data_IF_665830787356
#
_entry.id   IF_665830787356
#
_cell.length_a   1.000
_cell.length_b   1.000
_cell.length_c   1.000
_cell.angle_alpha   90.00
_cell.angle_beta   90.00
_cell.angle_gamma   90.00
#
_symmetry.space_group_name_H-M   'P 1'
#
loop_
_entity.id
_entity.type
_entity.pdbx_description
1 polymer ?
#
# COMPACT_ATOMS: atom_id res chain seq x y z
N UNK A 1 -16.20 6.10 28.54
CA UNK A 1 -16.03 5.17 27.36
C UNK A 1 -15.75 3.92 27.33
N UNK A 2 -16.23 2.89 27.36
CA UNK A 2 -14.86 1.22 27.31
C UNK A 2 -13.91 1.64 25.90
N UNK A 3 -12.92 1.79 26.57
CA UNK A 3 -11.64 1.56 25.34
C UNK A 3 -11.13 0.01 25.55
N UNK A 4 -10.61 -1.24 24.53
CA UNK A 4 -10.29 -2.34 24.24
C UNK A 4 -8.91 -1.92 23.34
N UNK A 5 -7.61 -2.42 24.65
CA UNK A 5 -6.20 -2.26 23.75
C UNK A 5 -6.36 -3.62 22.88
N UNK A 6 -5.74 -3.60 22.06
CA UNK A 6 -5.28 -4.62 20.87
C UNK A 6 -3.89 -4.76 21.00
N UNK A 7 -3.25 -6.48 20.74
CA UNK A 7 -1.69 -6.29 20.41
C UNK A 7 -2.17 -6.29 19.22
N UNK A 8 -0.69 -5.64 18.26
CA UNK A 8 -1.14 -5.96 16.63
C UNK A 8 0.11 -6.29 16.54
N UNK A 9 1.01 -6.91 15.42
CA UNK A 9 2.09 -6.74 14.22
C UNK A 9 1.77 -6.37 12.92
N UNK A 10 2.81 -5.25 12.76
CA UNK A 10 2.98 -4.95 11.85
C UNK A 10 4.48 -5.78 10.60
N UNK A 11 4.45 -6.32 9.16
CA UNK A 11 5.63 -7.03 9.12
C UNK A 11 5.50 -6.34 7.05
N UNK A 12 6.50 -4.97 6.85
CA UNK A 12 6.73 -4.79 5.95
C UNK A 12 8.16 -5.76 5.25
N UNK A 13 8.08 -6.25 3.92
CA UNK A 13 8.30 -7.21 3.24
C UNK A 13 8.70 -6.59 2.05
N UNK A 14 10.16 -5.85 2.02
CA UNK A 14 10.25 -5.07 0.77
C UNK A 14 11.28 -5.68 -0.04
N UNK A 15 11.64 -5.31 -1.39
CA UNK A 15 12.39 -5.55 -1.84
C UNK A 15 14.03 -5.95 -1.65
N UNK A 16 14.43 -5.45 -0.76
CA UNK A 16 15.64 -4.84 0.17
C UNK A 16 15.49 -5.49 1.55
N UNK A 17 14.68 -4.43 1.99
CA UNK A 17 14.65 -4.68 3.66
C UNK A 17 13.53 -5.31 4.34
N UNK A 18 13.37 -6.11 4.83
CA UNK A 18 12.41 -6.78 5.85
C UNK A 18 12.17 -5.63 7.42
N UNK A 19 11.04 -5.45 7.78
CA UNK A 19 10.74 -4.84 9.20
C UNK A 19 9.51 -5.69 9.90
N UNK A 20 9.65 -5.52 11.43
CA UNK A 20 8.63 -6.08 11.99
C UNK A 20 8.44 -4.68 12.92
N UNK A 21 7.31 -4.34 13.28
CA UNK A 21 6.65 -3.89 14.70
C UNK A 21 5.50 -4.27 15.44
N UNK A 22 6.14 -3.83 16.76
CA UNK A 22 4.71 -4.32 17.17
C UNK A 22 3.76 -3.30 17.89
N UNK A 23 2.53 -3.41 17.87
CA UNK A 23 1.98 -1.97 18.72
C UNK A 23 0.75 -2.46 19.03
N UNK A 24 0.18 -1.47 20.19
CA UNK A 24 -0.86 -1.44 21.35
C UNK A 24 -1.56 -0.47 20.24
N UNK A 25 -2.95 -0.96 20.10
CA UNK A 25 -4.37 -0.20 19.30
C UNK A 25 -5.43 0.05 19.95
N UNK A 26 -5.29 1.01 20.27
CA UNK A 26 -6.51 1.73 21.05
C UNK A 26 -8.14 2.27 20.46
N UNK A 27 -9.01 0.80 20.90
CA UNK A 27 -10.53 1.19 19.83
C UNK A 27 -11.37 1.32 21.19
N UNK A 28 -12.38 2.41 20.58
CA UNK A 28 -13.19 2.90 20.99
C UNK A 28 -14.63 2.50 20.29
N UNK A 29 -15.72 1.97 20.45
CA UNK A 29 -17.09 2.10 19.84
C UNK A 29 -17.52 3.39 20.21
N UNK A 30 -18.06 4.54 18.94
CA UNK A 30 -18.47 5.45 18.39
C UNK A 30 -19.96 4.97 18.30
N UNK A 31 -20.64 4.12 18.23
CA UNK A 31 -22.00 4.18 17.44
C UNK A 31 -22.85 4.38 19.19
N UNK A 32 -23.92 4.93 19.25
CA UNK A 32 -25.18 4.42 20.64
C UNK A 32 -25.39 3.07 21.22
N UNK A 33 -25.89 2.87 21.94
CA UNK A 33 -26.05 1.60 22.48
C UNK A 33 -26.72 0.49 21.60
N UNK A 34 -28.49 1.36 20.94
CA UNK A 34 -29.29 0.86 19.71
C UNK A 34 -28.44 0.86 18.82
N UNK A 35 -27.17 0.99 17.89
CA UNK A 35 -26.88 1.22 16.93
C UNK A 35 -25.75 -0.01 16.65
N UNK A 36 -25.31 -0.21 15.25
CA UNK A 36 -24.35 -1.43 15.05
C UNK A 36 -23.18 -0.57 15.71
N UNK A 37 -22.45 -1.74 16.59
CA UNK A 37 -20.73 -1.12 17.47
C UNK A 37 -20.59 -0.64 15.97
N UNK A 38 -20.06 0.88 16.19
CA UNK A 38 -18.79 1.98 15.01
C UNK A 38 -17.55 1.79 15.81
N UNK A 39 -16.04 0.64 15.77
CA UNK A 39 -15.37 0.66 15.87
C UNK A 39 -14.27 2.12 15.66
N UNK A 40 -13.50 2.40 16.01
CA UNK A 40 -12.96 3.67 15.82
C UNK A 40 -11.43 3.15 16.61
N UNK A 41 -9.78 3.54 15.85
CA UNK A 41 -8.53 3.66 16.42
C UNK A 41 -8.77 4.85 16.97
N UNK A 42 -7.97 4.85 18.22
CA UNK A 42 -7.83 6.44 18.55
C UNK A 42 -6.79 6.87 18.86
N UNK A 43 -5.80 5.92 19.47
CA UNK A 43 -4.27 5.39 19.54
C UNK A 43 -3.77 4.40 19.03
N UNK A 44 -2.72 4.74 18.55
CA UNK A 44 -1.30 3.60 18.64
C UNK A 44 -0.21 4.07 19.45
N UNK A 45 0.06 3.28 19.86
CA UNK A 45 1.48 3.20 20.33
C UNK A 45 2.43 1.91 20.29
N UNK A 46 3.33 2.18 19.61
CA UNK A 46 4.41 1.39 19.09
C UNK A 46 5.50 0.70 20.50
N UNK A 47 5.43 -0.59 20.77
CA UNK A 47 5.65 -0.95 21.81
C UNK A 47 7.18 -1.58 21.13
N UNK A 48 7.15 -1.84 20.42
CA UNK A 48 8.89 -2.65 19.91
C UNK A 48 8.90 -2.61 18.16
N UNK A 49 10.20 -2.12 17.68
CA UNK A 49 10.95 -2.34 16.68
C UNK A 49 11.57 -2.79 15.96
N UNK A 50 11.67 -3.72 14.75
CA UNK A 50 13.08 -4.29 14.70
C UNK A 50 14.05 -3.82 14.26
N UNK A 51 15.28 -3.70 14.20
CA UNK A 51 16.35 -3.54 13.39
C UNK A 51 15.92 -3.65 12.00
N UNK A 52 16.15 -3.04 10.96
CA UNK A 52 16.00 -2.96 9.84
C UNK A 52 17.41 -3.99 9.11
N UNK A 53 16.37 -5.57 8.59
CA UNK A 53 17.16 -6.55 8.54
C UNK A 53 17.17 -6.60 6.51
N UNK A 54 18.30 -7.37 5.70
CA UNK A 54 17.83 -7.67 4.60
C UNK A 54 16.76 -8.94 3.96
N UNK A 55 16.01 -8.68 2.98
CA UNK A 55 14.85 -9.08 2.87
C UNK A 55 15.17 -10.84 2.30
N UNK A 56 15.46 -11.96 3.13
CA UNK A 56 15.95 -13.51 2.76
C UNK A 56 15.19 -13.62 1.49
N UNK A 57 16.13 -13.43 0.26
CA UNK A 57 15.83 -13.56 -1.81
C UNK A 57 16.85 -14.72 -1.42
N UNK A 58 16.43 -15.73 -2.96
CA UNK A 58 17.79 -16.10 -4.06
C UNK A 58 17.77 -15.14 -4.46
N UNK A 59 18.98 -15.76 -5.42
CA UNK A 59 19.56 -15.01 -6.29
C UNK A 59 18.20 -14.39 -7.70
N UNK A 60 16.96 -15.15 -8.50
CA UNK A 60 16.25 -14.63 -9.30
C UNK A 60 15.07 -13.71 -8.32
N UNK A 61 15.16 -13.41 -6.99
CA UNK A 61 14.63 -12.27 -6.31
C UNK A 61 13.30 -13.57 -5.65
N UNK A 62 13.42 -14.60 -5.69
CA UNK A 62 12.22 -15.13 -5.10
C UNK A 62 12.81 -15.46 -3.65
N UNK A 63 11.36 -15.38 -2.84
CA UNK A 63 11.40 -15.25 -1.30
C UNK A 63 11.54 -16.52 -0.65
N UNK A 64 12.47 -16.32 -0.03
CA UNK A 64 13.07 -17.81 1.12
C UNK A 64 11.96 -18.02 2.01
N UNK A 65 11.24 -18.28 1.79
CA UNK A 65 9.79 -18.65 3.04
C UNK A 65 10.61 -19.17 4.37
N UNK A 66 11.24 -20.30 4.48
CA UNK A 66 11.71 -20.81 5.49
C UNK A 66 13.03 -19.64 6.41
N UNK A 67 13.56 -19.12 5.82
CA UNK A 67 14.64 -18.09 6.47
C UNK A 67 13.73 -17.12 7.13
N UNK A 68 13.06 -17.05 5.99
CA UNK A 68 12.03 -14.78 6.43
C UNK A 68 11.06 -15.32 7.45
N UNK A 69 10.62 -16.69 7.45
CA UNK A 69 9.98 -17.22 8.88
C UNK A 69 10.37 -17.47 10.25
N UNK A 70 12.03 -17.92 10.29
CA UNK A 70 12.88 -17.52 10.92
C UNK A 70 13.21 -16.05 11.41
N UNK A 71 13.52 -15.56 10.75
CA UNK A 71 13.76 -14.12 10.93
C UNK A 71 12.70 -13.48 11.36
N UNK A 72 11.17 -13.34 10.90
CA UNK A 72 9.80 -12.46 11.98
C UNK A 72 10.06 -13.73 13.30
N UNK A 73 10.31 -14.86 13.86
CA UNK A 73 9.76 -15.86 14.75
C UNK A 73 11.02 -15.30 15.56
N UNK A 74 12.37 -14.85 15.11
CA UNK A 74 13.45 -14.28 16.31
C UNK A 74 13.14 -13.01 16.46
N UNK A 75 12.37 -11.76 16.05
CA UNK A 75 11.76 -10.34 16.05
C UNK A 75 10.48 -10.53 17.32
N UNK A 76 9.61 -11.60 16.98
CA UNK A 76 8.63 -12.06 17.95
C UNK A 76 9.51 -12.36 19.55
N UNK A 77 10.00 -13.61 19.45
CA UNK A 77 11.06 -13.28 20.73
C UNK A 77 11.78 -12.39 21.21
N UNK A 78 12.57 -12.05 20.69
CA UNK A 78 13.24 -10.37 20.79
C UNK A 78 12.10 -9.30 21.48
N UNK A 79 10.95 -9.26 21.14
CA UNK A 79 9.82 -8.22 21.67
C UNK A 79 9.55 -8.95 22.93
N UNK A 80 9.88 -10.31 23.48
CA UNK A 80 9.37 -10.89 24.16
C UNK A 80 7.69 -11.57 23.80
N UNK A 81 6.75 -11.42 23.05
CA UNK A 81 5.62 -12.03 22.42
C UNK A 81 5.31 -12.91 21.81
N UNK A 82 4.58 -13.65 22.39
CA UNK A 82 4.33 -14.64 21.64
C UNK A 82 3.04 -14.86 20.72
N UNK A 83 3.39 -15.42 19.52
CA UNK A 83 2.40 -15.02 18.27
C UNK A 83 0.97 -15.49 18.70
N UNK A 84 0.38 -16.32 19.17
CA UNK A 84 -0.42 -16.47 19.75
C UNK A 84 -1.25 -15.60 20.68
N UNK A 85 -0.72 -14.54 21.43
CA UNK A 85 -1.29 -13.23 22.13
C UNK A 85 -1.21 -12.06 20.78
N UNK A 86 -0.80 -12.06 19.97
CA UNK A 86 -1.50 -11.05 18.82
C UNK A 86 -2.85 -11.01 18.32
N UNK A 87 -3.62 -10.01 18.11
CA UNK A 87 -4.67 -10.09 18.28
C UNK A 87 -5.16 -9.37 16.67
N UNK A 88 -4.37 -9.07 15.76
CA UNK A 88 -4.42 -8.56 14.88
C UNK A 88 -3.12 -8.36 14.26
N UNK A 89 -3.21 -8.41 12.55
CA UNK A 89 -1.98 -8.01 12.11
C UNK A 89 -1.90 -7.87 10.40
N UNK A 90 -0.46 -7.41 9.59
CA UNK A 90 -1.01 -6.92 8.45
C UNK A 90 0.46 -7.20 7.93
N UNK A 91 1.00 -8.17 7.32
CA UNK A 91 1.85 -8.30 6.25
C UNK A 91 1.63 -7.92 4.77
N UNK A 92 2.53 -7.14 4.46
CA UNK A 92 2.76 -5.94 3.35
C UNK A 92 3.72 -6.91 2.73
N UNK A 93 4.01 -7.55 1.31
CA UNK A 93 4.80 -7.14 0.77
C UNK A 93 4.84 -5.80 -0.45
N UNK A 94 6.29 -5.09 -0.88
CA UNK A 94 6.14 -4.19 -1.77
C UNK A 94 7.16 -4.28 -2.55
N UNK A 95 7.46 -3.30 -4.10
CA UNK A 95 8.38 -3.81 -4.89
C UNK A 95 8.77 -4.69 -5.60
N UNK A 96 9.64 -4.80 -6.25
CA UNK A 96 10.23 -6.33 -6.86
C UNK A 96 9.84 -7.46 -5.87
N UNK A 97 9.91 -7.65 -4.93
CA UNK A 97 9.35 -8.65 -4.02
C UNK A 97 8.17 -9.25 -4.21
N UNK A 98 7.07 -8.12 -4.54
CA UNK A 98 5.67 -8.63 -4.80
C UNK A 98 5.29 -9.16 -5.88
N UNK A 99 6.67 -8.84 -6.90
CA UNK A 99 6.09 -9.29 -8.56
C UNK A 99 6.31 -10.66 -8.68
N UNK A 100 7.51 -11.34 -7.26
CA UNK A 100 7.90 -12.76 -8.03
C UNK A 100 6.61 -13.69 -7.75
N UNK A 101 6.88 -14.66 -8.59
CA UNK A 101 6.02 -16.17 -8.48
C UNK A 101 5.77 -17.03 -6.99
N UNK A 102 6.51 -16.68 -6.27
CA UNK A 102 6.38 -17.17 -4.97
C UNK A 102 6.00 -16.37 -3.52
N UNK A 103 5.86 -14.90 -4.16
CA UNK A 103 5.91 -14.07 -3.00
C UNK A 103 4.51 -13.89 -2.50
N UNK A 104 3.21 -14.35 -3.00
CA UNK A 104 1.87 -14.75 -2.72
C UNK A 104 1.69 -15.90 -2.26
N UNK A 105 2.09 -16.81 -2.65
CA UNK A 105 2.02 -18.05 -1.79
C UNK A 105 2.75 -18.37 -0.36
N UNK A 106 3.86 -17.60 -0.57
CA UNK A 106 5.61 -17.55 0.81
C UNK A 106 4.51 -16.93 1.79
N UNK A 107 3.86 -15.78 1.33
CA UNK A 107 3.44 -14.89 2.71
C UNK A 107 1.78 -15.35 2.91
N UNK A 108 0.99 -15.92 1.97
CA UNK A 108 -0.16 -16.55 2.56
C UNK A 108 0.23 -17.32 3.64
N UNK A 109 1.16 -18.45 3.54
CA UNK A 109 1.52 -19.66 4.73
C UNK A 109 1.94 -19.16 5.55
N UNK A 110 2.53 -18.15 5.75
CA UNK A 110 3.50 -17.14 6.62
C UNK A 110 2.31 -16.51 7.52
N UNK A 111 1.46 -16.07 7.00
CA UNK A 111 0.29 -15.28 7.56
C UNK A 111 -0.67 -16.43 8.45
N UNK A 112 -0.67 -17.67 7.79
CA UNK A 112 -1.67 -18.42 8.49
C UNK A 112 -1.18 -19.06 9.62
N UNK A 113 0.81 -19.27 9.67
CA UNK A 113 1.57 -19.74 10.63
C UNK A 113 1.34 -18.75 12.08
N UNK A 114 1.32 -17.20 11.51
CA UNK A 114 1.54 -16.51 12.82
C UNK A 114 -0.07 -15.91 13.06
N UNK A 115 -1.23 -16.09 12.34
CA UNK A 115 -2.13 -15.25 12.81
C UNK A 115 -3.16 -15.05 11.48
N UNK A 116 -4.32 -14.55 12.10
CA UNK A 116 -5.19 -14.38 10.19
C UNK A 116 -4.66 -13.02 10.21
N UNK A 117 -4.11 -12.63 9.74
CA UNK A 117 -3.67 -11.42 9.19
C UNK A 117 -4.22 -10.72 7.81
N UNK A 118 -4.41 -9.66 7.78
CA UNK A 118 -4.28 -8.95 6.33
C UNK A 118 -3.19 -9.65 5.32
N UNK A 119 -3.27 -9.96 4.69
CA UNK A 119 -1.94 -10.12 3.60
C UNK A 119 -2.37 -8.81 2.54
N UNK A 120 -1.67 -8.02 1.85
CA UNK A 120 -1.42 -7.48 0.82
C UNK A 120 -0.17 -7.20 0.00
N UNK A 121 -0.31 -7.72 -1.05
CA UNK A 121 0.78 -7.09 -2.25
C UNK A 121 0.60 -5.58 -2.52
N UNK A 122 1.54 -5.18 -2.15
CA UNK A 122 1.17 -3.38 -2.78
C UNK A 122 1.76 -3.08 -3.67
N UNK A 123 1.44 -2.80 -4.78
CA UNK A 123 2.34 -2.17 -6.12
C UNK A 123 2.71 -0.49 -5.60
N UNK A 124 2.99 0.05 -6.44
CA UNK A 124 3.57 1.27 -6.40
C UNK A 124 2.48 2.39 -6.05
N UNK A 125 1.21 2.37 -6.61
CA UNK A 125 0.13 2.94 -5.88
C UNK A 125 0.10 3.01 -4.49
N UNK A 126 -0.30 1.57 -3.71
CA UNK A 126 -0.84 1.37 -2.27
C UNK A 126 0.64 1.69 -1.72
N UNK A 127 1.81 1.44 -2.07
CA UNK A 127 2.71 1.18 -1.30
C UNK A 127 2.93 2.91 -1.33
N UNK A 128 2.71 4.15 -2.02
CA UNK A 128 2.63 5.29 -2.01
C UNK A 128 2.14 5.70 -1.13
N UNK A 129 0.63 5.29 -0.98
CA UNK A 129 -0.36 5.50 -0.09
C UNK A 129 -0.13 5.26 1.29
N UNK A 130 0.11 3.83 1.51
CA UNK A 130 0.90 3.59 2.83
C UNK A 130 2.06 4.31 3.59
N UNK A 131 2.71 4.49 2.74
CA UNK A 131 3.95 5.30 3.42
C UNK A 131 3.57 6.70 3.88
N UNK A 132 3.00 7.18 3.15
CA UNK A 132 2.25 8.76 2.74
C UNK A 132 1.19 8.90 4.36
N UNK A 133 0.63 7.17 4.49
CA UNK A 133 -0.23 7.46 6.08
C UNK A 133 0.93 7.34 7.01
N UNK A 134 1.67 6.15 7.73
CA UNK A 134 2.84 6.36 8.28
C UNK A 134 4.16 6.66 8.45
N UNK A 135 3.88 8.05 7.14
CA UNK A 135 4.71 9.40 7.46
C UNK A 135 3.93 10.75 8.38
N UNK A 136 2.81 10.08 8.40
CA UNK A 136 1.82 11.47 9.33
C UNK A 136 1.59 12.50 7.97
N UNK A 137 1.71 11.92 6.81
CA UNK A 137 1.38 13.42 5.53
C UNK A 137 0.31 13.71 5.34
N UNK A 138 -1.07 12.20 5.38
CA UNK A 138 -2.58 12.53 5.39
C UNK A 138 -3.09 13.38 6.34
N UNK A 139 -2.45 12.95 7.76
CA UNK A 139 -2.88 13.70 8.87
C UNK A 139 -2.64 14.91 9.09
N UNK A 140 -1.51 15.00 8.51
CA UNK A 140 -0.82 16.76 8.18
C UNK A 140 -1.87 17.48 7.47
N UNK A 141 -2.08 16.88 6.19
CA UNK A 141 -3.18 17.54 5.05
C UNK A 141 -4.94 17.83 5.77
N UNK A 142 -5.28 16.85 6.69
CA UNK A 142 -6.36 16.72 6.61
C UNK A 142 -6.42 18.16 8.27
N UNK A 143 -5.63 18.45 9.01
CA UNK A 143 -5.53 19.11 9.92
C UNK A 143 -5.32 20.83 9.43
N UNK A 144 -4.02 20.76 8.45
CA UNK A 144 -4.60 21.94 7.73
C UNK A 144 -4.91 22.82 7.26
N UNK A 145 -6.23 21.61 6.12
CA UNK A 145 -6.87 21.68 5.17
C UNK A 145 -5.93 21.82 3.80
N UNK A 146 -4.61 21.28 3.72
CA UNK A 146 -3.48 21.60 2.51
C UNK A 146 -2.93 20.49 1.77
N UNK A 147 -2.69 20.67 0.48
CA UNK A 147 -1.82 19.65 0.17
C UNK A 147 -0.82 19.00 0.53
N UNK A 148 -0.49 17.73 1.21
CA UNK A 148 0.82 17.57 1.37
C UNK A 148 1.36 16.38 -0.06
N UNK A 149 2.63 16.99 0.24
CA UNK A 149 2.91 15.34 -0.94
C UNK A 149 4.08 14.77 0.13
N UNK A 150 3.94 13.56 0.41
CA UNK A 150 5.19 12.57 0.72
C UNK A 150 5.71 11.86 -0.58
N UNK A 151 7.17 11.93 -0.42
CA UNK A 151 7.76 10.99 -0.80
C UNK A 151 8.87 10.38 -0.02
N UNK A 152 8.20 8.69 -0.47
CA UNK A 152 9.05 7.51 0.12
C UNK A 152 10.09 6.98 -0.12
N UNK A 153 11.51 7.41 -0.14
CA UNK A 153 12.46 7.61 -1.07
C UNK A 153 13.69 6.20 -0.20
N UNK A 154 13.22 4.89 -1.14
CA UNK A 154 13.55 3.90 -0.58
C UNK A 154 15.06 3.53 -1.41
N UNK A 155 15.88 1.87 -1.59
CA UNK A 155 16.53 1.46 -1.90
C UNK A 155 16.34 1.81 -3.58
N UNK A 156 15.04 1.05 -4.09
CA UNK A 156 15.16 1.41 -5.66
C UNK A 156 14.30 2.11 -6.18
N UNK A 157 13.33 3.03 -5.00
CA UNK A 157 12.22 3.82 -5.93
C UNK A 157 11.76 5.30 -4.60
N UNK A 158 11.43 5.97 -5.70
CA UNK A 158 10.74 6.86 -4.97
C UNK A 158 9.38 6.84 -5.18
N UNK A 159 8.20 6.97 -3.73
CA UNK A 159 7.06 6.28 -4.24
C UNK A 159 6.40 7.78 -3.72
N UNK A 160 5.26 8.29 -4.23
CA UNK A 160 4.97 9.56 -4.21
C UNK A 160 3.26 9.50 -3.69
N UNK A 161 2.69 10.31 -2.73
CA UNK A 161 1.38 9.90 -2.45
C UNK A 161 0.95 11.40 -2.27
N UNK A 162 0.36 12.18 -2.83
CA UNK A 162 -0.33 13.05 -2.65
C UNK A 162 -1.81 13.62 -1.92
N UNK A 163 -1.93 13.86 -0.85
CA UNK A 163 -2.96 14.30 -0.11
C UNK A 163 -3.68 15.35 0.11
N UNK A 164 -4.83 15.93 -0.18
CA UNK A 164 -5.62 17.01 -0.36
C UNK A 164 -6.79 17.01 0.42
N UNK A 165 -6.67 17.69 1.34
CA UNK A 165 -7.42 17.83 2.71
C UNK A 165 -7.27 16.15 3.54
N UNK A 166 -6.70 15.41 3.74
CA UNK A 166 -6.46 14.08 4.18
C UNK A 166 -6.69 13.41 3.60
N UNK A 167 -7.38 13.49 2.25
CA UNK A 167 -7.76 12.47 0.82
C UNK A 167 -6.80 12.57 -0.23
N UNK A 168 -6.28 11.17 -0.34
CA UNK A 168 -5.83 11.01 -1.54
C UNK A 168 -5.98 11.31 -2.84
N UNK A 169 -5.27 12.51 -3.60
CA UNK A 169 -5.65 13.04 -4.97
C UNK A 169 -4.35 12.86 -5.91
N UNK A 170 -3.69 11.96 -5.59
CA UNK A 170 -2.91 11.57 -6.49
C UNK A 170 -1.82 10.83 -6.07
N UNK A 171 -0.85 9.47 -6.88
CA UNK A 171 0.34 8.98 -6.42
C UNK A 171 0.99 8.54 -7.91
N UNK A 172 2.27 8.48 -7.45
CA UNK A 172 2.92 7.94 -9.19
C UNK A 172 4.55 7.71 -8.07
N UNK A 173 5.01 6.67 -9.07
CA UNK A 173 6.45 6.11 -8.67
C UNK A 173 7.55 6.46 -9.52
N UNK A 174 8.91 6.50 -9.24
CA UNK A 174 9.81 6.43 -9.83
C UNK A 174 11.07 5.69 -9.56
N UNK A 175 11.72 4.69 -10.26
CA UNK A 175 12.97 4.03 -10.60
C UNK A 175 14.04 4.54 -10.08
N UNK A 176 14.11 5.56 -8.78
CA UNK A 176 15.12 5.95 -8.57
C UNK A 176 15.57 5.90 -6.94
N UNK A 177 16.32 5.38 -6.26
CA UNK A 177 16.64 5.04 -4.79
C UNK A 177 18.17 5.07 -4.43
N UNK A 178 18.16 4.74 -3.54
CA UNK A 178 19.96 4.74 -2.91
C UNK A 178 20.32 3.59 -3.09
N UNK A 179 19.86 2.35 -3.32
CA UNK A 179 20.50 1.28 -3.55
C UNK A 179 20.57 1.14 -5.23
N UNK A 180 20.32 1.62 -5.85
CA UNK A 180 20.70 1.43 -7.32
C UNK A 180 21.75 1.31 -7.88
N UNK A 181 22.83 1.70 -6.87
CA UNK A 181 23.90 1.44 -7.01
C UNK A 181 24.68 0.49 -5.45
N UNK A 182 24.99 -0.74 -5.55
CA UNK A 182 25.41 -1.20 -4.05
C UNK A 182 27.16 -0.63 -4.24
N UNK A 183 27.32 -0.57 -2.49
CA UNK A 183 29.25 -0.30 -2.79
C UNK A 183 29.57 -0.74 -1.93
N UNK A 184 31.06 -1.42 -1.78
CA UNK A 184 31.23 -1.85 -0.62
C UNK A 184 32.01 -0.43 0.69
N UNK A 185 32.16 -1.21 1.53
CA UNK A 185 32.41 0.12 2.35
C UNK A 185 33.35 0.71 2.30
N UNK A 186 34.09 1.21 1.06
CA UNK A 186 35.22 2.08 0.52
C UNK A 186 34.53 2.97 -0.44
N UNK A 187 32.94 2.29 -0.89
CA UNK A 187 32.42 3.40 -1.43
C UNK A 187 33.00 3.06 -3.13
N UNK A 188 33.33 1.80 -3.47
CA UNK A 188 33.44 0.89 -4.96
C UNK A 188 32.08 0.26 -4.98
N UNK A 189 31.73 0.82 -6.29
CA UNK A 189 30.27 -0.03 -6.63
C UNK A 189 31.09 -1.74 -6.68
N UNK A 190 30.01 -2.61 -6.37
CA UNK A 190 29.90 -3.84 -6.65
C UNK A 190 28.63 -4.68 -7.43
N UNK A 191 27.75 -3.89 -7.43
CA UNK A 191 26.31 -4.21 -8.34
C UNK A 191 25.99 -3.10 -8.86
N UNK A 192 25.20 -2.14 -10.11
CA UNK A 192 24.46 -1.32 -10.44
C UNK A 192 23.40 -1.80 -10.66
N UNK A 193 22.47 -1.66 -10.78
CA UNK A 193 21.03 -2.02 -10.99
C UNK A 193 20.73 -1.10 -12.12
N UNK A 194 19.60 -1.99 -13.51
CA UNK A 194 19.56 -1.43 -14.66
C UNK A 194 19.08 0.10 -14.50
N UNK A 195 17.78 0.54 -13.76
CA UNK A 195 17.75 1.99 -13.71
C UNK A 195 19.19 2.69 -13.37
N UNK A 196 19.78 2.74 -12.43
CA UNK A 196 21.08 3.25 -11.97
C UNK A 196 22.35 2.49 -13.08
N UNK A 197 22.31 2.60 -13.82
CA UNK A 197 23.22 2.12 -15.04
C UNK A 197 22.45 2.82 -16.03
N UNK A 198 21.08 3.37 -16.01
CA UNK A 198 20.27 4.46 -16.63
C UNK A 198 21.05 5.70 -16.88
N UNK A 199 21.39 6.23 -15.29
CA UNK A 199 21.43 7.49 -14.87
C UNK A 199 23.25 7.48 -14.90
N UNK A 200 23.77 6.32 -14.95
CA UNK A 200 25.40 6.54 -15.45
C UNK A 200 25.63 7.00 -16.30
N UNK A 201 24.85 6.07 -17.49
CA UNK A 201 25.08 6.36 -18.95
C UNK A 201 24.43 8.07 -19.48
N UNK A 202 23.47 8.78 -18.78
CA UNK A 202 22.83 9.88 -19.29
C UNK A 202 24.25 10.64 -18.75
N UNK A 203 25.12 10.47 -17.57
CA UNK A 203 25.68 11.43 -16.68
C UNK A 203 26.81 11.43 -17.67
N UNK A 204 27.37 10.25 -17.90
CA UNK A 204 29.06 9.90 -18.53
C UNK A 204 29.59 8.97 -19.58
N UNK A 205 28.07 8.82 -20.43
CA UNK A 205 27.83 8.37 -22.07
C UNK A 205 27.94 7.08 -21.73
N UNK A 206 27.12 6.46 -22.41
CA UNK A 206 26.14 5.37 -23.01
C UNK A 206 27.45 4.20 -22.15
N UNK A 207 26.81 2.90 -21.85
CA UNK A 207 27.87 1.83 -21.80
C UNK A 207 28.99 2.17 -20.82
N UNK A 208 29.18 2.98 -19.56
CA UNK A 208 30.09 3.59 -18.90
C UNK A 208 30.17 2.32 -17.34
N UNK A 209 31.28 1.90 -17.16
CA UNK A 209 31.52 1.19 -16.04
C UNK A 209 31.19 1.48 -15.12
N UNK A 210 30.17 1.07 -14.53
CA UNK A 210 29.41 1.82 -12.55
C UNK A 210 30.86 1.56 -11.72
N UNK A 211 31.26 0.66 -12.03
CA UNK A 211 32.82 -0.06 -10.87
C UNK A 211 33.64 0.59 -11.00
N UNK A 212 34.32 1.58 -12.16
CA UNK A 212 34.69 2.02 -12.13
C UNK A 212 34.61 3.74 -11.88
N UNK A 213 33.88 4.16 -11.29
CA UNK A 213 33.63 5.50 -10.62
C UNK A 213 33.90 5.67 -9.59
N UNK A 214 34.53 6.74 -9.58
CA UNK A 214 34.98 7.34 -8.49
C UNK A 214 34.03 7.73 -7.28
N UNK A 215 34.09 8.19 -5.99
CA UNK A 215 33.26 8.25 -5.36
C UNK A 215 32.25 10.31 -5.38
N UNK A 216 33.84 10.89 -6.03
CA UNK A 216 33.39 11.99 -6.39
C UNK A 216 32.14 12.14 -7.97
N UNK A 217 32.28 10.98 -8.35
CA UNK A 217 31.40 10.72 -9.78
C UNK A 217 30.06 10.08 -9.16
N UNK A 218 30.47 9.38 -8.28
CA UNK A 218 28.93 8.92 -7.68
C UNK A 218 28.05 10.00 -6.95
N UNK A 219 28.95 11.08 -6.53
CA UNK A 219 28.32 12.31 -5.99
C UNK A 219 27.74 12.88 -7.30
N UNK A 220 27.69 13.02 -8.53
CA UNK A 220 27.34 13.60 -9.93
C UNK A 220 25.95 12.95 -10.05
N UNK A 221 26.10 11.42 -9.98
CA UNK A 221 25.05 10.06 -10.21
C UNK A 221 23.83 10.89 -9.11
N UNK A 222 24.32 10.76 -7.86
CA UNK A 222 23.30 11.22 -6.61
C UNK A 222 22.73 12.72 -7.17
N UNK A 223 23.20 13.61 -7.49
CA UNK A 223 22.71 15.11 -7.47
C UNK A 223 21.60 14.70 -8.96
N UNK A 224 22.02 13.71 -10.18
CA UNK A 224 21.18 13.22 -10.74
C UNK A 224 19.60 12.90 -10.85
N UNK A 225 19.64 12.18 -9.71
CA UNK A 225 18.97 11.23 -8.83
C UNK A 225 18.22 12.43 -8.44
N UNK A 226 18.76 13.29 -7.53
CA UNK A 226 18.10 14.11 -6.96
C UNK A 226 16.80 15.05 -8.05
N UNK A 227 17.79 15.89 -8.88
CA UNK A 227 16.64 16.33 -9.56
C UNK A 227 15.70 15.64 -10.73
N UNK A 228 16.25 14.19 -10.97
CA UNK A 228 14.69 14.10 -11.26
C UNK A 228 13.51 13.55 -10.40
N UNK A 229 14.14 13.26 -9.24
CA UNK A 229 12.88 13.49 -8.02
C UNK A 229 12.26 15.02 -7.99
N UNK A 230 13.02 15.70 -8.02
CA UNK A 230 12.57 17.15 -7.86
C UNK A 230 11.52 17.14 -9.60
N UNK A 231 11.96 16.53 -10.42
CA UNK A 231 11.30 16.89 -12.13
C UNK A 231 9.98 16.03 -11.86
N UNK A 232 9.72 14.98 -11.23
CA UNK A 232 8.26 14.26 -10.66
C UNK A 232 7.59 15.65 -9.80
N UNK A 233 7.98 16.03 -8.89
CA UNK A 233 7.46 17.11 -8.24
C UNK A 233 6.96 18.32 -8.97
N UNK A 234 7.52 18.87 -9.86
CA UNK A 234 7.24 19.97 -10.74
C UNK A 234 6.44 19.97 -11.81
N UNK A 235 5.98 18.33 -12.17
CA UNK A 235 5.67 18.02 -13.28
C UNK A 235 6.21 17.90 -14.60
N UNK A 236 7.71 18.58 -14.78
CA UNK A 236 8.81 19.05 -15.74
C UNK A 236 9.96 17.92 -16.18
N UNK A 237 9.33 16.57 -16.47
CA UNK A 237 9.98 15.33 -16.91
C UNK A 237 10.85 14.99 -17.95
N UNK A 238 11.97 15.30 -17.77
CA UNK A 238 12.95 15.40 -18.52
C UNK A 238 12.95 13.28 -19.80
N UNK A 239 13.21 13.31 -20.28
CA UNK A 239 13.35 11.78 -21.23
C UNK A 239 13.28 10.44 -20.05
N UNK A 240 14.78 10.47 -19.58
CA UNK A 240 15.39 10.37 -18.75
C UNK A 240 14.25 10.02 -17.75
N UNK A 241 13.73 10.84 -16.93
CA UNK A 241 12.59 10.80 -15.83
C UNK A 241 11.36 10.02 -16.51
N UNK A 242 10.73 10.22 -17.64
CA UNK A 242 9.89 9.74 -18.06
C UNK A 242 10.17 8.04 -18.17
N UNK A 243 11.62 7.81 -18.82
CA UNK A 243 11.68 6.38 -18.70
C UNK A 243 11.84 5.59 -17.84
N UNK A 244 12.06 6.37 -16.26
CA UNK A 244 12.26 6.01 -14.71
C UNK A 244 10.78 5.75 -14.46
N UNK A 245 9.98 6.04 -14.81
CA UNK A 245 8.37 6.39 -14.32
C UNK A 245 7.59 5.07 -14.03
N UNK A 246 7.41 4.39 -13.22
CA UNK A 246 6.82 3.06 -12.85
C UNK A 246 5.16 3.39 -13.36
N UNK A 247 4.41 4.75 -12.79
CA UNK A 247 3.44 4.97 -13.00
C UNK A 247 2.72 5.87 -13.93
N UNK A 248 1.61 6.57 -13.70
CA UNK A 248 1.37 7.64 -14.47
C UNK A 248 1.86 8.65 -13.49
N UNK A 249 2.30 9.90 -14.10
CA UNK A 249 2.26 11.30 -13.11
C UNK A 249 0.77 11.66 -12.02
N UNK A 250 1.99 12.55 -11.22
CA UNK A 250 1.08 13.62 -10.46
C UNK A 250 -0.01 14.12 -10.96
N UNK A 251 -1.58 14.51 -10.57
CA UNK A 251 -2.16 15.83 -11.07
C UNK A 251 -1.28 16.98 -11.55
N UNK A 252 -1.66 17.56 -13.39
CA UNK A 252 -0.43 18.36 -13.34
C UNK A 252 -0.94 19.79 -12.67
N UNK A 253 -2.22 19.85 -12.53
CA UNK A 253 -3.04 21.03 -11.80
C UNK A 253 -2.86 21.55 -10.26
N UNK A 254 -2.38 20.27 -9.81
CA UNK A 254 -2.39 20.41 -8.17
C UNK A 254 -0.54 20.39 -7.87
N UNK A 255 -0.04 21.79 -7.33
CA UNK A 255 1.18 21.82 -6.57
C UNK A 255 1.32 21.81 -4.81
N UNK A 256 1.86 21.04 -4.57
CA UNK A 256 2.16 20.76 -2.97
C UNK A 256 2.08 21.83 -2.41
N UNK A 257 1.45 22.30 -1.15
CA UNK A 257 1.82 23.01 -0.05
C UNK A 257 3.12 23.23 0.85
N UNK A 258 2.60 21.74 1.21
CA UNK A 258 4.00 20.88 2.11
C UNK A 258 4.59 19.61 1.27
N UNK A 259 6.10 19.18 1.46
CA UNK A 259 6.67 18.41 1.33
C UNK A 259 7.09 17.86 1.98
N UNK A 260 6.99 16.17 2.23
CA UNK A 260 7.66 15.21 3.54
C UNK A 260 8.35 14.27 2.67
N UNK A 261 9.77 13.96 3.41
CA UNK A 261 10.60 12.78 2.68
C UNK A 261 10.06 11.93 3.77
N UNK A 262 9.85 10.45 3.61
CA UNK A 262 9.88 9.45 4.01
C UNK A 262 10.94 8.26 3.37
N UNK A 263 11.18 7.34 3.92
CA UNK A 263 12.01 6.00 3.81
C UNK A 263 13.52 6.39 3.95
N UNK A 264 14.67 5.64 3.82
CA UNK A 264 15.84 5.58 3.95
C UNK A 264 16.75 6.36 3.89
N UNK A 265 16.55 7.54 2.60
CA UNK A 265 17.37 7.90 1.84
C UNK A 265 16.19 9.60 2.78
N UNK A 266 15.26 9.27 3.29
CA UNK A 266 14.34 10.30 3.94
C UNK A 266 14.87 10.83 5.37
N UNK A 267 15.27 9.46 6.08
CA UNK A 267 16.25 9.51 7.31
C UNK A 267 17.52 10.23 7.41
N UNK A 268 18.20 9.59 6.14
CA UNK A 268 19.82 10.03 6.09
C UNK A 268 19.20 11.82 5.48
N UNK A 269 18.21 12.22 5.21
CA UNK A 269 17.99 13.95 4.53
C UNK A 269 17.47 14.46 6.14
N UNK A 270 16.87 13.74 7.15
CA UNK A 270 16.69 14.65 8.52
C UNK A 270 18.56 14.47 9.30
N UNK A 271 18.97 12.87 9.30
CA UNK A 271 19.86 12.94 10.22
C UNK A 271 21.20 12.31 8.68
N UNK A 272 21.90 13.73 8.47
CA UNK A 272 22.88 13.05 7.37
C UNK A 272 23.98 12.40 8.41
N UNK A 273 24.25 10.98 7.65
CA UNK A 273 25.41 9.86 8.58
C UNK A 273 27.10 10.73 7.95
N UNK A 274 27.83 10.87 8.19
CA UNK A 274 29.16 10.79 8.73
C UNK A 274 29.75 9.95 7.16
N UNK A 275 29.56 8.84 7.38
CA UNK A 275 30.24 8.19 6.43
C UNK A 275 28.97 7.96 5.29
N UNK A 276 29.43 8.18 3.74
CA UNK A 276 28.68 8.59 2.86
C UNK A 276 28.13 6.55 2.36
N UNK A 277 28.65 5.91 2.56
CA UNK A 277 29.03 4.45 2.35
C UNK A 277 28.55 3.57 3.54
N UNK A 278 27.84 3.98 4.44
CA UNK A 278 27.92 3.50 5.53
C UNK A 278 26.32 1.98 5.80
N UNK A 279 25.92 1.94 4.43
CA UNK A 279 24.84 1.20 4.08
C UNK A 279 24.89 0.59 3.26
N UNK A 280 26.48 0.67 2.38
CA UNK A 280 26.83 -0.36 1.45
C UNK A 280 25.94 0.12 -0.31
N UNK A 281 25.48 1.53 -0.13
CA UNK A 281 24.59 1.73 -1.17
C UNK A 281 25.10 3.61 -1.26
N UNK A 282 24.53 4.44 -2.04
CA UNK A 282 24.60 5.62 -2.31
C UNK A 282 23.64 6.93 -1.65
N UNK A 283 22.48 5.95 -1.09
CA UNK A 283 21.43 6.68 -0.38
C UNK A 283 22.08 7.44 0.21
N UNK A 284 23.05 7.86 1.40
CA UNK A 284 22.82 9.02 1.74
C UNK A 284 24.12 10.13 1.22
N UNK A 285 24.76 9.62 0.02
CA UNK A 285 24.86 10.59 -1.10
C UNK A 285 23.56 11.43 -1.61
N UNK A 286 22.99 10.74 -2.05
CA UNK A 286 21.70 10.89 -2.84
C UNK A 286 21.02 12.14 -1.54
N UNK A 287 21.00 11.96 -0.29
CA UNK A 287 20.24 12.21 0.85
C UNK A 287 20.85 13.62 1.04
N UNK A 288 21.92 13.98 0.44
CA UNK A 288 23.08 15.30 0.58
C UNK A 288 22.74 16.13 -0.89
N UNK A 289 22.55 15.13 -1.63
CA UNK A 289 22.22 16.02 -2.89
C UNK A 289 20.63 16.76 -2.81
N UNK A 290 19.76 15.71 -2.67
CA UNK A 290 18.28 16.40 -2.30
C UNK A 290 18.71 17.65 -0.83
N UNK A 291 19.70 17.62 -0.07
CA UNK A 291 19.47 18.80 0.98
C UNK A 291 19.69 19.98 0.18
N UNK A 292 21.07 19.81 -0.65
CA UNK A 292 21.49 20.74 -1.19
C UNK A 292 20.97 21.51 -2.54
N UNK A 293 19.38 20.53 -3.02
CA UNK A 293 18.91 20.78 -4.19
C UNK A 293 18.35 22.04 -4.21
N UNK A 294 18.70 23.08 -4.91
CA UNK A 294 18.33 24.40 -4.72
C UNK A 294 16.59 24.82 -5.04
N UNK A 295 16.20 24.38 -6.16
CA UNK A 295 14.54 24.10 -5.88
C UNK A 295 13.71 23.89 -5.00
N UNK A 296 14.64 22.30 -4.13
CA UNK A 296 13.97 21.78 -3.02
C UNK A 296 14.03 22.48 -1.61
N UNK A 297 14.91 23.44 -2.01
CA UNK A 297 15.00 24.32 -0.60
C UNK A 297 14.20 25.45 -0.59
N UNK A 298 13.68 25.86 -2.06
CA UNK A 298 12.49 26.99 -2.39
C UNK A 298 11.20 26.49 -1.38
N UNK A 299 11.20 25.13 -1.94
CA UNK A 299 9.90 24.43 -1.20
C UNK A 299 9.97 23.87 0.42
N UNK A 300 8.62 23.88 1.10
CA UNK A 300 8.26 24.03 1.99
C UNK A 300 8.84 22.48 2.39
N UNK A 301 10.16 21.77 2.56
CA UNK A 301 10.16 20.82 2.90
C UNK A 301 9.69 20.85 4.46
N UNK A 302 9.10 19.77 5.05
CA UNK A 302 8.82 19.00 6.34
C UNK A 302 9.60 17.90 7.05
N UNK A 303 9.91 17.43 8.03
CA UNK A 303 10.03 16.35 8.52
C UNK A 303 9.25 15.40 9.01
N UNK A 304 8.75 14.39 8.36
CA UNK A 304 8.02 13.53 8.56
C UNK A 304 7.92 13.26 10.44
N UNK A 305 6.50 12.55 11.05
CA UNK A 305 6.45 12.06 12.07
C UNK A 305 7.68 10.45 12.00
N UNK A 306 7.44 9.62 11.25
CA UNK A 306 8.39 8.39 11.14
C UNK A 306 9.04 8.17 9.42
N UNK A 307 9.96 7.76 9.23
CA UNK A 307 10.52 7.87 8.18
C UNK A 307 10.61 6.51 7.61
N UNK A 308 11.94 5.46 7.66
CA UNK A 308 12.00 3.96 7.50
C UNK A 308 11.16 3.38 7.94
N UNK A 309 10.55 3.34 9.11
CA UNK A 309 9.58 2.55 8.84
C UNK A 309 8.01 3.14 8.68
N UNK A 310 7.90 4.50 7.59
CA UNK A 310 6.53 4.78 7.41
C UNK A 310 5.69 3.63 6.93
N UNK A 311 6.30 2.97 5.89
CA UNK A 311 5.22 1.69 5.36
C UNK A 311 4.71 0.91 6.07
N UNK A 312 5.33 0.57 6.92
CA UNK A 312 4.91 -0.72 7.64
C UNK A 312 4.01 -0.16 8.89
N UNK A 313 4.32 1.22 9.34
CA UNK A 313 3.12 1.87 10.49
C UNK A 313 2.05 2.24 9.70
N UNK A 314 2.32 2.74 8.37
CA UNK A 314 0.97 3.04 7.72
C UNK A 314 0.38 1.76 7.71
N UNK A 315 0.73 0.56 7.48
CA UNK A 315 0.35 -0.67 7.67
C UNK A 315 -0.28 -1.06 8.74
N UNK A 316 -1.76 -1.67 9.09
CA UNK A 316 -1.92 -2.30 10.25
C UNK A 316 -3.33 -2.95 9.62
N UNK A 317 -3.44 -3.84 10.55
CA UNK A 317 -4.92 -4.51 10.59
C UNK A 317 -5.80 -4.58 11.52
N UNK A 318 -7.18 -4.52 10.96
CA UNK A 318 -8.03 -4.96 12.39
C UNK A 318 -9.33 -5.57 11.82
N UNK A 319 -9.59 -6.70 12.89
CA UNK A 319 -10.21 -7.72 11.80
C UNK A 319 -11.83 -7.27 12.59
N UNK A 320 -12.97 -7.16 12.13
CA UNK A 320 -14.03 -6.81 12.30
C UNK A 320 -15.28 -8.06 11.68
N UNK A 321 -15.34 -9.21 12.46
CA UNK A 321 -16.77 -10.03 11.96
C UNK A 321 -18.44 -9.58 11.88
N UNK A 322 -18.43 -9.36 11.00
CA UNK A 322 -20.27 -9.30 10.61
C UNK A 322 -20.27 -10.11 9.87
N UNK A 323 -21.85 -10.36 10.56
CA UNK A 323 -23.01 -11.42 9.49
C UNK A 323 -23.65 -10.73 8.08
N UNK A 324 -23.39 -10.59 7.65
CA UNK A 324 -24.16 -10.26 5.84
C UNK A 324 -25.52 -10.96 6.78
N UNK A 325 -26.83 -10.13 6.50
CA UNK A 325 -28.27 -11.16 6.92
C UNK A 325 -28.97 -11.65 5.35
N UNK A 326 -28.79 -10.52 4.71
CA UNK A 326 -29.32 -10.63 3.34
C UNK A 326 -28.34 -11.04 2.00
N UNK A 327 -27.58 -11.80 1.49
CA UNK A 327 -26.94 -12.55 0.68
C UNK A 327 -27.44 -12.71 -0.28
N UNK A 328 -26.68 -12.67 -1.65
CA UNK A 328 -26.85 -13.54 -2.71
C UNK A 328 -26.15 -14.61 -3.09
N UNK A 329 -25.71 -15.55 -3.12
CA UNK A 329 -24.83 -16.22 -3.44
C UNK A 329 -24.78 -17.60 -4.26
N UNK A 330 -24.06 -18.04 -5.61
CA UNK A 330 -24.28 -18.41 -6.51
C UNK A 330 -22.98 -18.78 -7.20
N UNK A 331 -22.81 -20.21 -7.57
CA UNK A 331 -21.63 -20.63 -7.77
C UNK A 331 -20.37 -20.16 -7.32
N UNK A 332 -20.35 -19.55 -6.27
CA UNK A 332 -18.77 -19.29 -5.69
C UNK A 332 -18.39 -20.03 -4.85
N UNK A 333 -16.94 -20.31 -4.94
CA UNK A 333 -16.23 -21.27 -4.38
C UNK A 333 -16.03 -20.45 -3.06
N UNK A 334 -16.08 -21.27 -1.78
CA UNK A 334 -15.63 -20.17 -0.42
C UNK A 334 -14.99 -21.03 0.41
N UNK A 335 -14.36 -20.68 1.09
CA UNK A 335 -14.10 -19.56 1.92
C UNK A 335 -12.85 -18.74 0.46
N UNK A 336 -12.89 -16.89 0.96
CA UNK A 336 -12.48 -16.11 0.08
C UNK A 336 -11.56 -15.51 1.03
N UNK A 337 -10.19 -14.93 0.79
CA UNK A 337 -9.81 -14.22 1.86
C UNK A 337 -8.71 -13.40 1.44
N UNK A 338 -8.63 -12.10 2.47
CA UNK A 338 -8.04 -10.89 2.03
C UNK A 338 -7.93 -10.58 0.58
N UNK A 339 -9.19 -10.03 0.08
CA UNK A 339 -9.70 -9.43 -1.19
C UNK A 339 -9.75 -8.52 -0.90
N UNK A 340 -8.79 -7.50 -1.81
CA UNK A 340 -9.23 -6.03 -1.76
C UNK A 340 -10.69 -5.32 -1.90
N UNK A 341 -11.07 -4.07 -1.64
CA UNK A 341 -12.12 -3.36 -1.62
C UNK A 341 -12.18 -2.29 -2.38
N UNK A 342 -12.30 -2.35 -3.61
CA UNK A 342 -12.56 -1.04 -4.78
C UNK A 342 -13.76 -0.22 -3.87
N UNK A 343 -13.15 0.57 -3.56
CA UNK A 343 -14.35 1.68 -3.25
C UNK A 343 -14.54 2.73 -4.34
N UNK A 344 -15.97 3.20 -5.15
CA UNK A 344 -15.90 4.00 -6.10
C UNK A 344 -15.96 5.69 -5.38
N UNK A 345 -14.93 6.25 -5.56
CA UNK A 345 -14.96 8.24 -4.76
C UNK A 345 -16.43 8.71 -5.39
N UNK A 346 -16.86 8.19 -6.97
CA UNK A 346 -18.14 9.15 -7.24
C UNK A 346 -18.78 8.32 -7.61
N UNK A 347 -20.22 8.88 -7.41
CA UNK A 347 -21.44 7.66 -8.20
C UNK A 347 -22.21 8.22 -9.42
N UNK A 348 -21.82 9.33 -10.07
CA UNK A 348 -21.70 9.67 -11.46
C UNK A 348 -21.47 8.33 -12.66
N UNK A 349 -20.26 7.99 -12.40
CA UNK A 349 -19.90 7.02 -13.28
C UNK A 349 -19.28 6.10 -12.61
N UNK A 350 -20.01 4.94 -12.14
CA UNK A 350 -19.21 3.98 -11.13
C UNK A 350 -18.65 3.02 -11.93
N UNK A 351 -18.66 2.48 -13.40
CA UNK A 351 -17.90 1.78 -14.14
C UNK A 351 -16.48 2.56 -14.16
N UNK A 352 -15.81 3.84 -14.80
CA UNK A 352 -14.67 4.89 -14.18
C UNK A 352 -14.12 4.83 -12.88
N UNK A 353 -15.35 4.79 -11.77
CA UNK A 353 -14.76 5.19 -10.25
C UNK A 353 -14.24 3.53 -10.02
N UNK A 354 -15.13 2.57 -10.48
CA UNK A 354 -14.38 1.57 -9.73
C UNK A 354 -13.08 0.57 -10.42
N UNK A 355 -13.26 1.35 -11.84
CA UNK A 355 -11.62 1.34 -12.50
C UNK A 355 -10.42 2.06 -11.46
N UNK A 356 -10.77 3.04 -11.61
CA UNK A 356 -9.58 4.05 -10.81
C UNK A 356 -8.98 3.33 -9.48
N UNK A 357 -10.67 2.78 -8.76
CA UNK A 357 -10.02 2.70 -6.98
C UNK A 357 -9.33 1.02 -7.36
N UNK A 358 -9.24 0.05 -8.47
CA UNK A 358 -8.54 -0.56 -8.54
C UNK A 358 -7.25 -0.49 -8.90
N UNK A 359 -7.14 0.62 -9.68
CA UNK A 359 -5.82 0.96 -10.05
C UNK A 359 -5.38 1.77 -8.81
N UNK A 360 -5.73 1.96 -7.87
CA UNK A 360 -5.06 2.69 -6.72
C UNK A 360 -4.95 2.06 -5.52
N UNK A 361 -4.87 0.45 -5.95
CA UNK A 361 -4.81 -0.54 -5.13
C UNK A 361 -3.90 -2.07 -5.99
N UNK A 362 -3.18 -1.20 -7.09
CA UNK A 362 -2.94 -1.91 -7.88
C UNK A 362 -3.46 -3.19 -8.38
N UNK A 363 -4.65 -3.56 -8.61
CA UNK A 363 -5.30 -4.41 -9.15
C UNK A 363 -5.95 -4.12 -10.93
N UNK A 364 -5.30 -5.12 -11.10
CA UNK A 364 -5.98 -5.45 -12.63
C UNK A 364 -6.98 -6.24 -12.28
N UNK A 365 -8.43 -5.35 -13.24
CA UNK A 365 -9.80 -5.59 -13.26
C UNK A 365 -10.44 -7.04 -14.36
N UNK A 366 -8.97 -7.68 -14.70
CA UNK A 366 -9.43 -8.85 -15.62
C UNK A 366 -8.46 -9.97 -15.72
N UNK A 367 -7.63 -9.79 -14.39
CA UNK A 367 -7.09 -10.88 -13.76
C UNK A 367 -6.85 -11.11 -12.05
N UNK A 368 -6.90 -10.25 -11.48
CA UNK A 368 -7.14 -9.93 -10.29
C UNK A 368 -8.33 -10.43 -9.22
N UNK A 369 -8.46 -10.92 -8.41
CA UNK A 369 -9.98 -11.12 -7.26
C UNK A 369 -9.79 -9.86 -6.61
N UNK A 370 -11.10 -8.98 -6.54
CA UNK A 370 -11.67 -8.03 -5.36
C UNK A 370 -12.99 -8.21 -5.55
N UNK A 371 -13.08 -7.25 -4.87
CA UNK A 371 -14.64 -6.77 -4.35
C UNK A 371 -14.92 -5.49 -4.40
N UNK A 372 -16.50 -5.32 -4.95
CA UNK A 372 -16.50 -4.00 -5.43
C UNK A 372 -17.42 -3.61 -4.74
N UNK A 373 -17.08 -2.32 -4.27
CA UNK A 373 -18.35 -1.82 -3.13
C UNK A 373 -19.22 -0.81 -4.02
N UNK A 374 -20.30 -0.61 -3.42
CA UNK A 374 -21.46 0.47 -3.80
C UNK A 374 -21.73 1.50 -3.24
N UNK A 375 -21.54 2.80 -3.63
CA UNK A 375 -21.17 4.06 -2.88
C UNK A 375 -22.14 4.13 -1.69
N UNK A 376 -22.08 4.31 -0.97
CA UNK A 376 -22.79 4.63 0.57
C UNK A 376 -24.03 5.79 0.69
N UNK A 377 -24.13 6.50 -0.68
CA UNK A 377 -24.85 7.34 -0.69
C UNK A 377 -26.11 7.24 -1.46
N UNK A 378 -25.92 5.81 -2.04
CA UNK A 378 -27.15 5.37 -2.89
C UNK A 378 -28.35 4.99 -2.21
N UNK A 379 -29.48 5.68 -2.75
CA UNK A 379 -30.87 5.14 -2.13
C UNK A 379 -31.80 4.58 -2.42
N UNK A 380 -31.40 3.21 -1.37
CA UNK A 380 -32.34 2.15 -1.33
C UNK A 380 -33.93 2.18 -2.16
N UNK A 381 -33.51 2.17 -3.73
CA UNK A 381 -34.67 2.88 -4.10
C UNK A 381 -35.23 1.85 -5.69
N UNK A 382 -35.89 1.02 -5.78
CA UNK A 382 -35.54 0.79 -7.39
C UNK A 382 -35.06 1.09 -8.68
N UNK A 383 -34.99 2.45 -9.12
CA UNK A 383 -34.41 3.38 -9.65
C UNK A 383 -32.76 3.10 -9.68
N UNK A 384 -32.43 3.01 -8.49
CA UNK A 384 -30.77 3.28 -8.41
C UNK A 384 -30.18 1.54 -8.29
N UNK A 385 -31.30 0.52 -8.01
CA UNK A 385 -30.24 -0.86 -8.42
C UNK A 385 -30.45 -0.59 -9.70
N UNK A 386 -31.19 -0.49 -10.64
CA UNK A 386 -30.91 -0.27 -12.32
C UNK A 386 -29.96 0.37 -13.10
N UNK A 387 -29.62 1.03 -12.16
CA UNK A 387 -27.97 1.98 -12.56
C UNK A 387 -27.26 1.36 -12.23
N UNK A 388 -27.63 0.31 -10.70
CA UNK A 388 -25.98 -0.01 -10.67
C UNK A 388 -26.24 -1.66 -11.14
N UNK A 389 -27.08 -2.12 -11.75
CA UNK A 389 -27.02 -3.37 -12.31
C UNK A 389 -26.60 -2.98 -14.05
N UNK A 390 -26.92 -2.10 -14.63
CA UNK A 390 -26.37 -1.26 -15.68
C UNK A 390 -24.75 -1.37 -15.95
N UNK A 391 -24.60 -0.37 -14.63
CA UNK A 391 -23.00 -0.06 -14.44
C UNK A 391 -22.22 -1.68 -14.32
N UNK A 392 -23.21 -2.56 -13.72
CA UNK A 392 -22.06 -3.76 -12.97
C UNK A 392 -22.03 -4.26 -14.65
N UNK A 393 -23.42 -4.81 -15.31
CA UNK A 393 -23.20 -5.50 -16.37
C UNK A 393 -22.01 -4.74 -17.51
N UNK A 394 -21.89 -3.57 -17.48
CA UNK A 394 -21.42 -2.43 -18.70
C UNK A 394 -19.46 -2.87 -17.77
N UNK A 395 -19.06 -3.08 -16.65
CA UNK A 395 -18.06 -3.29 -16.10
C UNK A 395 -17.47 -4.73 -16.48
N UNK A 396 -18.60 -5.83 -15.97
CA UNK A 396 -18.00 -7.02 -16.31
C UNK A 396 -17.86 -6.87 -17.65
N UNK A 397 -18.44 -6.66 -18.81
CA UNK A 397 -18.25 -6.90 -20.51
C UNK A 397 -16.74 -6.02 -20.86
N UNK A 398 -16.71 -4.98 -19.91
CA UNK A 398 -15.39 -4.47 -20.79
C UNK A 398 -14.19 -4.47 -19.80
N UNK A 399 -14.34 -5.78 -18.73
CA UNK A 399 -13.05 -6.16 -17.81
C UNK A 399 -13.94 -7.33 -17.56
N UNK A 400 -13.54 -8.31 -18.59
CA UNK A 400 -14.04 -9.59 -18.41
C UNK A 400 -12.62 -10.34 -17.42
N UNK A 401 -13.17 -11.13 -16.21
CA UNK A 401 -12.45 -11.61 -15.56
C UNK A 401 -12.88 -13.15 -14.88
N UNK A 402 -11.48 -13.53 -14.41
CA UNK A 402 -11.84 -15.28 -14.49
C UNK A 402 -12.11 -15.58 -12.71
N UNK A 403 -12.66 -14.47 -12.52
CA UNK A 403 -12.76 -14.80 -10.68
C UNK A 403 -14.42 -14.26 -10.65
N UNK A 404 -15.06 -14.71 -9.99
CA UNK A 404 -16.43 -14.56 -9.22
C UNK A 404 -16.52 -12.80 -9.20
N UNK A 405 -17.55 -12.34 -9.72
CA UNK A 405 -18.27 -11.32 -9.89
C UNK A 405 -18.36 -11.13 -7.83
N UNK A 406 -17.93 -10.10 -6.76
CA UNK A 406 -18.31 -9.92 -5.60
C UNK A 406 -18.78 -8.43 -5.36
N UNK A 407 -19.19 -8.15 -5.12
CA UNK A 407 -20.26 -7.40 -4.42
C UNK A 407 -20.59 -6.81 -3.00
N UNK A 408 -19.68 -5.94 -2.93
CA UNK A 408 -20.86 -5.19 -1.25
C UNK A 408 -21.45 -3.91 -1.11
N UNK A 409 -21.98 -4.19 -0.31
CA UNK A 409 -23.21 -2.69 0.13
C UNK A 409 -23.31 -2.57 1.58
N UNK A 410 -23.29 -0.79 2.15
CA UNK A 410 -23.93 -0.53 3.53
C UNK A 410 -24.93 -1.08 3.28
N UNK A 411 -26.17 -1.02 2.27
CA UNK A 411 -27.52 -0.82 2.31
C UNK A 411 -27.84 -2.48 1.97
N UNK A 412 -29.16 -1.95 2.49
CA UNK A 412 -30.16 -3.88 2.33
C UNK A 412 -30.19 -3.73 0.74
N UNK A 413 -29.57 -4.20 0.15
CA UNK A 413 -29.58 -4.54 -1.72
C UNK A 413 -29.42 -6.54 -1.87
N UNK A 414 -28.90 -6.61 -1.04
CA UNK A 414 -28.30 -7.75 -1.45
C UNK A 414 -29.02 -9.02 -2.51
N UNK A 415 -30.11 -9.27 -1.85
CA UNK A 415 -31.38 -10.24 -2.53
C UNK A 415 -32.03 -9.43 -3.86
N UNK A 416 -31.86 -8.15 -3.61
CA UNK A 416 -32.64 -7.53 -4.75
C UNK A 416 -31.80 -7.10 -6.09
N UNK A 417 -30.66 -7.15 -5.54
CA UNK A 417 -29.31 -6.51 -6.53
C UNK A 417 -29.18 -8.24 -7.28
N UNK A 418 -28.67 -8.76 -6.73
CA UNK A 418 -28.64 -10.40 -6.70
C UNK A 418 -29.61 -11.26 -7.80
N UNK A 419 -31.26 -10.79 -7.44
CA UNK A 419 -32.13 -11.44 -8.56
C UNK A 419 -32.12 -11.02 -9.38
N UNK A 420 -31.75 -9.66 -9.47
CA UNK A 420 -31.90 -8.72 -11.38
C UNK A 420 -30.47 -8.88 -11.99
N UNK A 421 -29.69 -9.03 -11.12
CA UNK A 421 -28.20 -8.98 -12.15
C UNK A 421 -28.40 -10.53 -12.38
N UNK A 422 -28.51 -11.35 -12.00
CA UNK A 422 -28.39 -12.95 -12.27
C UNK A 422 -28.98 -13.09 -13.48
N UNK A 423 -30.20 -12.86 -14.03
CA UNK A 423 -30.59 -12.85 -15.27
C UNK A 423 -29.81 -12.24 -16.30
N UNK A 424 -29.02 -11.54 -16.24
CA UNK A 424 -27.92 -10.45 -17.34
C UNK A 424 -26.79 -11.22 -17.09
N UNK A 425 -26.40 -11.86 -16.26
CA UNK A 425 -24.69 -12.29 -16.01
C UNK A 425 -25.51 -14.06 -15.59
N UNK A 426 -25.68 -14.43 -16.67
CA UNK A 426 -26.18 -16.19 -16.59
C UNK A 426 -25.11 -17.45 -15.71
N UNK A 427 -24.01 -16.79 -16.35
CA UNK A 427 -22.79 -17.87 -16.59
C UNK A 427 -22.08 -17.15 -15.55
N UNK A 428 -21.82 -16.48 -14.95
CA UNK A 428 -20.64 -15.81 -14.18
C UNK A 428 -21.05 -16.19 -12.89
N UNK A 429 -20.34 -16.63 -11.69
CA UNK A 429 -20.52 -16.40 -10.30
C UNK A 429 -20.69 -15.73 -9.63
N UNK A 430 -21.75 -15.39 -8.84
CA UNK A 430 -22.18 -13.83 -8.41
C UNK A 430 -22.19 -14.24 -6.44
N UNK A 431 -21.31 -13.26 -5.80
CA UNK A 431 -21.64 -12.85 -4.19
C UNK A 431 -21.94 -11.54 -4.23
N UNK A 432 -23.47 -11.28 -3.93
CA UNK A 432 -23.97 -9.95 -3.40
C UNK A 432 -24.03 -9.65 -1.65
N UNK A 433 -23.47 -9.04 -1.00
CA UNK A 433 -23.36 -9.04 0.34
C UNK A 433 -23.48 -7.47 0.57
N UNK A 434 -24.66 -7.30 1.69
CA UNK A 434 -25.35 -6.43 2.19
C UNK A 434 -24.96 -6.19 3.49
N UNK A 435 -25.41 -4.89 4.22
CA UNK A 435 -25.05 -4.65 5.07
C UNK A 435 -23.60 -4.57 5.95
N UNK A 436 -22.50 -4.20 5.05
CA UNK A 436 -21.39 -4.26 5.34
C UNK A 436 -20.62 -2.89 4.88
N UNK A 437 -20.22 -2.54 5.98
CA UNK A 437 -19.28 -0.95 6.10
C UNK A 437 -18.27 -1.09 5.33
N UNK A 438 -17.61 -0.62 4.69
CA UNK A 438 -15.76 -0.76 4.25
C UNK A 438 -15.82 0.82 3.88
N UNK A 439 -14.42 0.87 4.21
CA UNK A 439 -13.90 2.08 3.79
C UNK A 439 -12.18 1.71 3.15
N UNK A 440 -11.92 2.99 2.61
CA UNK A 440 -10.50 2.75 1.92
C UNK A 440 -9.68 1.96 2.96
N UNK A 441 -8.43 1.11 1.91
CA UNK A 441 -7.58 0.36 2.28
C UNK A 441 -8.40 -0.82 3.05
N UNK A 442 -9.60 -1.14 2.93
CA UNK A 442 -10.63 -2.24 3.70
C UNK A 442 -10.21 -3.43 3.04
N UNK A 443 -10.29 -4.87 3.37
CA UNK A 443 -9.97 -6.33 2.70
C UNK A 443 -10.89 -7.20 3.57
N UNK A 444 -11.88 -8.02 2.71
CA UNK A 444 -12.60 -8.77 3.08
C UNK A 444 -12.35 -10.34 3.16
N UNK A 445 -12.38 -11.00 4.06
CA UNK A 445 -12.50 -12.62 3.47
C UNK A 445 -14.08 -12.98 4.10
N UNK A 446 -14.37 -13.58 2.97
CA UNK A 446 -15.79 -14.55 2.79
C UNK A 446 -15.67 -15.68 3.61
N UNK A 447 -16.18 -16.60 4.46
CA UNK A 447 -16.26 -17.84 4.96
C UNK A 447 -17.22 -18.41 4.82
N UNK A 448 -17.20 -19.77 5.33
CA UNK A 448 -18.20 -21.17 4.47
C UNK A 448 -19.32 -20.11 4.76
N UNK A 449 -20.75 -20.39 3.97
CA UNK A 449 -22.21 -20.68 4.43
C UNK A 449 -23.01 -21.26 5.58
N UNK A 450 -23.36 -20.59 6.16
CA UNK A 450 -23.94 -21.26 7.55
C UNK A 450 -25.26 -21.38 7.03
N UNK A 451 -26.02 -22.35 8.23
CA UNK A 451 -27.57 -22.34 7.79
C UNK A 451 -27.79 -22.38 6.76
N UNK A 452 -27.52 -23.31 5.91
CA UNK A 452 -28.00 -23.56 4.53
C UNK A 452 -28.07 -22.49 3.56
N UNK A 453 -27.12 -21.67 3.61
CA UNK A 453 -26.68 -20.65 2.46
C UNK A 453 -27.56 -18.82 2.99
N UNK A 454 -27.85 -18.85 4.09
CA UNK A 454 -28.89 -18.00 4.65
C UNK A 454 -28.01 -16.63 4.72
N UNK A 455 -26.75 -17.34 5.33
CA UNK A 455 -26.26 -16.65 6.14
C UNK A 455 -24.86 -16.64 5.92
N UNK A 456 -23.77 -15.21 5.80
CA UNK A 456 -22.12 -15.74 5.42
C UNK A 456 -21.45 -14.99 6.35
N UNK A 457 -20.74 -15.34 6.68
CA UNK A 457 -19.53 -14.84 7.35
C UNK A 457 -18.58 -13.70 7.06
N UNK A 458 -18.36 -12.35 7.18
CA UNK A 458 -17.70 -11.58 6.72
C UNK A 458 -17.11 -10.89 7.37
N UNK A 459 -16.11 -11.13 7.19
CA UNK A 459 -14.52 -10.19 8.44
C UNK A 459 -14.28 -9.49 7.44
N UNK A 460 -14.22 -8.17 7.46
CA UNK A 460 -13.27 -6.71 7.54
C UNK A 460 -12.40 -6.61 8.31
N UNK A 461 -10.93 -6.40 7.12
CA UNK A 461 -9.54 -6.31 7.40
C UNK A 461 -8.86 -4.55 7.00
N UNK A 462 -8.62 -3.59 7.69
CA UNK A 462 -8.12 -2.38 7.48
C UNK A 462 -6.77 -2.70 7.15
N UNK A 463 -6.26 -2.00 6.00
CA UNK A 463 -4.93 -2.17 5.85
C UNK A 463 -4.03 -0.37 6.17
N UNK A 464 -5.24 0.57 6.33
CA UNK A 464 -4.87 1.98 6.67
C UNK A 464 -5.19 2.40 7.73
N UNK A 465 -4.63 3.07 8.47
CA UNK A 465 -5.33 3.68 9.64
C UNK A 465 -5.48 4.75 9.23
N UNK A 466 -6.47 5.49 9.70
CA UNK A 466 -6.66 6.86 9.68
C UNK A 466 -6.07 7.68 11.27
N UNK A 467 -5.33 8.10 11.49
CA UNK A 467 -4.03 8.47 12.54
C UNK A 467 -5.06 9.56 13.68
#
# INVERSE_FOLDING_TARGET
MNTRQLLSVGIDIGTTTTQVIFSRLELVNRAAVSQVPRYEFIKRDISWQSPVFFTPVDKQGGLKEAELKALILAQYQAAGIAPESVDSGAIIITGESAKTRNARPAVMALSQSLGDFVVASAGPHLESVIAGHGAGAQSLSEQRMCRVLNIDIGGGTSNYALFDAGKVSGTACLNVGGRLLETDAQGRVVYAHQPGQMIIDEVFGSGTDARALAAAQLGQVARRMADLIVEVITGALSPLAQSLMQTGLLPADITPEVITLSGGVGECYRNQPADPFCFSDIGPLLATALHEHPRLREMNVQFPAQTVRATVIGAGAHTLSLSGSTIWLEDVQLPLRNLPVAIPQDDADLVNAWRQALLQLDLDPQTDAYVLALPATLPVRYAALLTVINALTAFVARYPNPHPLLVVAEQDFGKALGMLLRPQLPQLPLAVIDEVVVRAGDYIDIGTPLFGGSVVPVTVKSLAFPS
#
